data_IF_614740038721
#
_entry.id   IF_614740038721
#
_cell.length_a   1.000
_cell.length_b   1.000
_cell.length_c   1.000
_cell.angle_alpha   90.00
_cell.angle_beta   90.00
_cell.angle_gamma   90.00
#
_symmetry.space_group_name_H-M   'P 1'
#
loop_
_entity.id
_entity.type
_entity.pdbx_description
1 polymer ?
#
# COMPACT_ATOMS: atom_id res chain seq x y z
N UNK A 1 9.76 17.74 57.02
CA UNK A 1 8.75 17.60 56.06
C UNK A 1 8.16 15.82 56.17
N UNK A 2 8.48 15.90 57.38
CA UNK A 2 7.84 13.98 57.55
C UNK A 2 8.90 13.06 57.42
N UNK A 3 10.22 13.23 57.09
CA UNK A 3 11.51 12.41 57.40
C UNK A 3 12.00 11.84 58.56
N UNK A 4 11.17 12.18 59.65
CA UNK A 4 11.17 12.08 61.18
C UNK A 4 12.48 13.12 61.56
N UNK A 5 13.17 13.79 60.96
CA UNK A 5 14.18 14.84 61.51
C UNK A 5 14.21 16.18 61.98
N UNK A 6 14.34 16.23 63.42
CA UNK A 6 13.46 17.15 64.01
C UNK A 6 13.84 18.72 63.07
N UNK A 7 13.32 19.72 62.80
CA UNK A 7 13.71 20.95 62.37
C UNK A 7 15.34 21.44 62.50
N UNK A 8 15.26 22.02 64.36
CA UNK A 8 16.48 22.14 64.97
C UNK A 8 17.57 20.85 64.58
N UNK A 9 17.38 19.62 64.04
CA UNK A 9 18.33 19.15 63.47
C UNK A 9 18.68 19.27 61.87
N UNK A 10 17.66 19.53 60.96
CA UNK A 10 17.97 19.59 59.81
C UNK A 10 19.21 20.35 59.48
N UNK A 11 18.90 21.76 60.30
CA UNK A 11 19.59 22.82 60.33
C UNK A 11 21.38 22.43 60.71
N UNK A 12 21.25 21.72 61.28
CA UNK A 12 22.83 21.05 62.23
C UNK A 12 23.15 20.15 60.88
N UNK A 13 22.46 19.16 60.34
CA UNK A 13 23.42 18.12 59.50
C UNK A 13 23.03 19.49 57.92
N UNK A 14 22.75 20.26 57.52
CA UNK A 14 22.71 21.09 56.78
C UNK A 14 21.23 20.68 55.45
N UNK A 15 20.82 19.60 55.79
CA UNK A 15 19.40 19.54 55.23
C UNK A 15 18.25 20.31 55.20
N UNK A 16 17.02 20.48 54.01
CA UNK A 16 16.23 21.22 53.86
C UNK A 16 14.76 20.86 54.73
N UNK A 17 14.22 21.69 55.52
CA UNK A 17 13.49 21.51 56.50
C UNK A 17 11.97 20.98 55.74
N UNK A 18 11.88 21.07 54.27
CA UNK A 18 11.09 21.24 53.52
C UNK A 18 11.32 20.26 52.74
N UNK A 19 12.44 19.76 52.56
CA UNK A 19 12.31 18.41 51.31
C UNK A 19 12.59 17.29 52.39
N UNK A 20 11.71 15.93 52.83
CA UNK A 20 12.58 14.93 53.27
C UNK A 20 13.70 14.32 52.79
N UNK A 21 14.27 15.03 51.78
CA UNK A 21 14.93 13.73 50.91
C UNK A 21 16.06 14.74 50.12
N UNK A 22 17.06 15.25 50.84
CA UNK A 22 17.91 16.83 50.66
C UNK A 22 18.39 16.57 49.03
N UNK A 23 19.04 15.08 49.41
CA UNK A 23 20.39 15.16 48.03
C UNK A 23 19.79 14.13 47.15
N UNK A 24 18.46 13.74 47.24
CA UNK A 24 17.50 13.09 46.34
C UNK A 24 17.93 11.81 45.69
N UNK A 25 18.76 10.65 46.20
CA UNK A 25 19.36 9.39 46.24
C UNK A 25 18.28 8.48 46.98
N UNK A 26 16.79 8.91 46.89
CA UNK A 26 15.95 7.79 47.63
C UNK A 26 16.12 7.54 48.61
N UNK A 27 16.49 8.06 49.72
CA UNK A 27 16.28 7.89 51.09
C UNK A 27 16.32 9.32 51.62
N UNK A 28 15.51 9.04 53.04
CA UNK A 28 15.21 10.29 53.57
C UNK A 28 15.97 10.89 54.90
N UNK A 29 16.54 12.17 54.97
CA UNK A 29 17.23 12.69 56.07
C UNK A 29 17.20 12.28 57.16
N UNK A 30 16.21 12.22 57.40
CA UNK A 30 15.67 11.32 59.11
C UNK A 30 16.20 9.87 58.99
N UNK A 31 16.18 9.62 57.99
CA UNK A 31 16.85 7.57 57.72
C UNK A 31 17.84 7.81 57.84
N UNK A 32 18.80 8.44 57.13
CA UNK A 32 20.77 8.84 56.38
C UNK A 32 20.89 8.92 57.71
N UNK A 33 20.08 9.70 58.58
CA UNK A 33 21.23 10.36 59.76
C UNK A 33 21.40 9.13 60.84
N UNK A 34 20.49 8.74 60.83
CA UNK A 34 19.72 7.48 62.33
C UNK A 34 20.75 6.33 61.45
N UNK A 35 21.14 5.76 60.80
CA UNK A 35 22.02 5.27 60.22
C UNK A 35 23.31 5.27 60.12
N UNK A 36 23.97 6.54 59.99
CA UNK A 36 25.22 7.15 59.35
C UNK A 36 25.61 8.12 58.11
N UNK A 37 24.84 7.94 57.50
CA UNK A 37 24.79 8.81 56.12
C UNK A 37 25.07 9.92 55.75
N UNK A 38 24.94 10.60 54.84
CA UNK A 38 25.53 11.82 54.63
C UNK A 38 23.82 12.14 53.78
N UNK A 39 23.00 12.87 54.73
CA UNK A 39 21.96 13.42 53.98
C UNK A 39 22.13 14.96 53.33
N UNK A 40 23.04 14.97 52.62
CA UNK A 40 23.38 16.03 51.98
C UNK A 40 23.76 15.99 50.58
N UNK A 41 24.88 14.40 50.72
CA UNK A 41 25.60 14.15 49.67
C UNK A 41 25.12 12.40 49.28
N UNK A 42 24.46 12.47 47.85
CA UNK A 42 23.63 11.40 47.74
C UNK A 42 24.86 9.88 47.49
N UNK A 43 26.01 10.15 47.68
CA UNK A 43 27.07 9.05 47.40
C UNK A 43 28.24 9.01 48.77
N UNK A 44 27.99 8.78 50.08
CA UNK A 44 28.57 8.87 51.15
C UNK A 44 30.00 8.43 51.31
N UNK A 45 30.44 7.15 51.12
CA UNK A 45 31.69 6.70 50.49
C UNK A 45 32.31 7.19 49.14
N UNK A 46 31.43 7.55 48.28
CA UNK A 46 32.41 8.25 46.70
C UNK A 46 33.09 7.10 46.25
N UNK A 47 32.36 5.77 46.46
CA UNK A 47 32.45 5.01 45.37
C UNK A 47 31.95 4.80 43.99
N UNK A 48 30.96 5.36 43.86
CA UNK A 48 29.89 6.40 42.39
C UNK A 48 28.54 5.32 42.40
N UNK A 49 28.36 4.69 43.71
CA UNK A 49 26.81 4.46 43.69
C UNK A 49 26.32 5.20 44.65
N UNK A 50 25.15 5.41 44.62
CA UNK A 50 24.07 6.19 45.68
C UNK A 50 23.72 5.48 46.52
N UNK A 51 23.58 5.94 47.80
CA UNK A 51 22.92 4.69 48.75
C UNK A 51 22.03 4.84 49.45
N UNK A 52 20.50 5.24 48.28
CA UNK A 52 19.83 4.73 47.95
C UNK A 52 19.93 3.75 46.92
N UNK A 53 20.70 3.56 46.36
CA UNK A 53 20.62 2.16 45.57
C UNK A 53 21.50 0.99 46.13
N UNK A 54 22.17 1.39 46.77
CA UNK A 54 22.76 0.45 47.74
C UNK A 54 22.23 -0.12 48.46
N UNK A 55 21.52 0.47 49.14
CA UNK A 55 20.77 0.03 50.47
C UNK A 55 19.82 -0.64 49.50
N UNK A 56 19.22 -0.59 48.63
CA UNK A 56 18.03 -1.30 47.75
C UNK A 56 18.81 -2.48 47.26
N UNK A 57 19.77 -2.84 46.80
CA UNK A 57 20.06 -4.13 46.30
C UNK A 57 21.22 -4.77 47.40
N UNK A 58 21.31 -4.14 48.83
CA UNK A 58 21.69 -4.76 49.70
C UNK A 58 23.13 -4.58 50.24
N UNK A 59 23.80 -3.41 49.50
CA UNK A 59 25.59 -3.37 49.61
C UNK A 59 25.26 -2.23 50.67
N UNK A 60 26.90 -1.70 50.78
CA UNK A 60 26.86 -0.90 52.08
C UNK A 60 27.59 0.15 51.60
N UNK A 61 26.57 1.44 51.24
CA UNK A 61 26.94 2.69 51.34
C UNK A 61 28.19 3.70 52.24
N UNK A 62 28.66 2.83 52.86
CA UNK A 62 29.98 3.28 53.74
C UNK A 62 31.35 2.70 53.24
N UNK A 63 30.98 1.75 52.60
CA UNK A 63 32.15 0.98 52.16
C UNK A 63 32.79 0.84 50.67
N UNK A 64 33.19 2.01 50.40
CA UNK A 64 33.46 2.00 48.85
C UNK A 64 34.54 0.61 48.39
N UNK A 65 34.81 -0.25 49.08
CA UNK A 65 35.54 -1.74 48.49
C UNK A 65 34.46 -2.20 47.81
N UNK A 66 33.42 -2.51 48.09
CA UNK A 66 32.09 -3.29 47.41
C UNK A 66 31.70 -2.66 46.27
N UNK A 67 32.21 -1.44 46.07
CA UNK A 67 31.63 -1.41 43.98
C UNK A 67 32.79 -2.31 43.46
N UNK A 68 33.65 -2.80 43.74
CA UNK A 68 34.50 -3.11 43.31
C UNK A 68 34.34 -5.30 43.39
N UNK A 69 32.87 -5.11 44.07
CA UNK A 69 33.08 -7.04 44.27
C UNK A 69 32.19 -7.07 43.48
N UNK A 70 31.84 -8.32 42.93
CA UNK A 70 31.06 -9.12 42.17
C UNK A 70 30.18 -10.27 42.61
N UNK A 71 29.00 -10.12 43.66
CA UNK A 71 28.15 -10.18 44.50
C UNK A 71 27.76 -11.43 43.86
N UNK A 72 27.29 -11.70 43.09
CA UNK A 72 26.32 -12.91 42.26
C UNK A 72 27.43 -13.60 41.53
N UNK A 73 28.31 -13.36 41.12
CA UNK A 73 29.37 -13.68 40.49
C UNK A 73 29.27 -14.12 38.73
N UNK A 74 28.36 -13.04 38.40
CA UNK A 74 28.12 -13.18 36.97
C UNK A 74 29.02 -12.95 36.05
N UNK A 75 30.28 -11.44 37.09
CA UNK A 75 31.42 -10.98 35.94
C UNK A 75 31.53 -9.79 35.95
N UNK A 76 30.10 -9.26 36.46
CA UNK A 76 30.64 -7.56 36.71
C UNK A 76 30.63 -7.12 37.92
N UNK A 77 31.38 -6.27 38.05
CA UNK A 77 31.31 -5.87 39.35
C UNK A 77 30.34 -4.55 39.56
N UNK A 78 29.67 -4.58 40.91
CA UNK A 78 28.72 -4.13 41.64
C UNK A 78 28.16 -2.85 41.10
N UNK A 79 29.55 -1.68 40.89
CA UNK A 79 29.57 -0.46 40.33
C UNK A 79 29.09 -0.83 38.38
N UNK A 80 29.28 -1.98 37.94
CA UNK A 80 29.00 -1.99 36.56
C UNK A 80 27.67 -2.07 36.49
N UNK A 81 27.33 -3.15 37.82
CA UNK A 81 25.99 -3.47 37.54
C UNK A 81 24.63 -2.16 37.92
N UNK A 82 25.21 -1.18 38.75
CA UNK A 82 24.62 0.02 39.03
C UNK A 82 24.75 0.71 37.32
N UNK A 83 25.57 0.83 36.80
CA UNK A 83 25.74 1.71 35.70
C UNK A 83 24.66 0.88 34.53
N UNK A 84 24.57 -0.26 34.81
CA UNK A 84 23.93 -0.84 33.36
C UNK A 84 22.75 -1.53 33.53
N UNK A 85 22.03 -1.15 34.82
CA UNK A 85 20.69 -1.20 35.51
C UNK A 85 20.55 -2.58 35.86
N UNK A 86 21.31 -3.35 35.68
CA UNK A 86 21.19 -4.87 36.39
C UNK A 86 21.16 -4.92 38.02
N UNK A 87 20.83 -6.19 38.27
CA UNK A 87 20.71 -6.48 39.79
C UNK A 87 21.99 -7.49 40.30
N UNK A 88 22.36 -6.68 41.54
CA UNK A 88 23.69 -7.27 42.30
C UNK A 88 23.97 -8.77 42.60
N UNK A 89 22.19 -9.05 42.92
CA UNK A 89 21.45 -10.50 43.76
C UNK A 89 21.36 -11.23 42.40
N UNK A 90 21.74 -10.75 41.26
CA UNK A 90 20.80 -11.99 40.06
C UNK A 90 21.48 -11.72 39.06
N UNK A 91 21.90 -13.03 38.88
CA UNK A 91 23.45 -13.06 37.14
C UNK A 91 22.75 -12.97 36.21
N UNK A 92 21.21 -13.02 36.31
CA UNK A 92 20.25 -12.87 34.47
C UNK A 92 19.07 -11.84 34.93
N UNK A 93 19.14 -10.69 34.87
CA UNK A 93 18.32 -9.37 35.32
C UNK A 93 16.91 -10.10 34.74
N UNK A 94 16.85 -10.04 33.38
CA UNK A 94 15.64 -10.34 32.33
C UNK A 94 15.47 -11.42 32.84
N UNK A 95 16.16 -12.45 32.56
CA UNK A 95 15.02 -13.92 32.93
C UNK A 95 15.42 -15.15 31.35
N UNK A 96 16.39 -14.41 30.32
CA UNK A 96 16.28 -15.29 29.78
C UNK A 96 16.67 -15.79 29.27
N UNK A 97 18.15 -16.38 30.73
CA UNK A 97 18.74 -17.44 30.33
C UNK A 97 20.44 -17.14 30.14
N UNK A 98 20.45 -16.36 29.78
CA UNK A 98 22.23 -15.78 29.47
C UNK A 98 22.69 -14.91 30.79
N UNK A 99 23.51 -14.63 31.37
CA UNK A 99 24.06 -13.87 32.67
C UNK A 99 24.35 -12.61 32.08
N UNK A 100 23.82 -11.22 33.04
CA UNK A 100 24.36 -9.79 32.58
C UNK A 100 25.54 -9.10 32.21
N UNK A 101 26.37 -10.40 32.92
CA UNK A 101 28.07 -10.16 32.50
C UNK A 101 28.34 -10.85 31.37
N UNK A 102 27.83 -11.92 30.42
CA UNK A 102 27.94 -12.60 29.14
C UNK A 102 27.23 -11.31 28.51
N UNK A 103 26.52 -11.37 28.55
CA UNK A 103 25.72 -10.20 27.35
C UNK A 103 25.86 -8.57 27.29
N UNK A 104 26.39 -8.33 28.36
CA UNK A 104 27.59 -6.69 28.31
C UNK A 104 28.47 -7.17 27.03
N UNK A 105 29.26 -7.85 27.93
CA UNK A 105 30.01 -8.62 27.16
C UNK A 105 29.91 -9.00 25.50
N UNK A 106 29.02 -9.05 24.89
CA UNK A 106 29.00 -9.69 23.92
C UNK A 106 28.25 -8.39 23.42
N UNK A 107 27.70 -7.48 23.46
CA UNK A 107 26.81 -6.33 23.22
C UNK A 107 25.22 -6.30 23.41
N UNK A 108 24.72 -7.70 24.19
CA UNK A 108 23.75 -7.62 24.64
C UNK A 108 23.18 -6.64 25.33
N UNK A 109 21.88 -6.53 25.76
CA UNK A 109 21.15 -5.66 26.86
C UNK A 109 20.20 -6.79 27.73
N UNK A 110 21.04 -6.93 28.97
CA UNK A 110 21.18 -7.31 29.83
C UNK A 110 19.72 -7.10 30.36
N UNK A 111 18.71 -6.20 30.23
CA UNK A 111 17.89 -5.46 31.01
C UNK A 111 16.51 -5.96 30.44
N UNK A 112 17.00 -6.80 28.65
CA UNK A 112 15.90 -6.47 27.66
C UNK A 112 15.78 -7.81 27.29
N UNK A 113 15.18 -9.44 27.69
CA UNK A 113 15.37 -9.92 26.80
C UNK A 113 15.10 -10.71 25.61
N UNK A 114 15.20 -9.35 24.76
CA UNK A 114 14.74 -9.68 23.40
C UNK A 114 15.63 -8.47 22.94
N UNK A 115 16.76 -8.39 22.56
CA UNK A 115 17.55 -7.13 22.23
C UNK A 115 17.70 -6.38 20.72
N UNK A 116 17.05 -7.44 20.25
CA UNK A 116 17.02 -6.92 18.54
C UNK A 116 15.55 -6.70 17.72
N UNK A 117 14.58 -6.98 19.10
CA UNK A 117 12.73 -6.44 19.23
C UNK A 117 12.17 -7.53 17.85
N UNK A 118 12.83 -9.05 17.88
CA UNK A 118 12.35 -9.79 16.40
C UNK A 118 11.02 -11.02 17.34
N UNK A 119 10.72 -11.40 18.75
CA UNK A 119 10.06 -11.74 19.45
C UNK A 119 10.77 -13.09 19.72
N UNK A 120 12.03 -13.64 19.55
CA UNK A 120 12.64 -14.06 20.11
C UNK A 120 13.33 -13.30 21.13
N UNK A 121 13.46 -15.12 22.35
CA UNK A 121 14.19 -14.40 23.21
C UNK A 121 15.84 -14.51 23.00
N UNK A 122 16.97 -13.60 23.85
CA UNK A 122 18.61 -13.70 22.67
C UNK A 122 18.94 -14.88 23.58
N UNK A 123 18.92 -15.14 24.94
CA UNK A 123 18.74 -16.49 25.21
C UNK A 123 18.62 -17.66 24.37
N UNK A 124 17.47 -17.88 24.20
CA UNK A 124 16.85 -19.17 22.73
C UNK A 124 18.10 -18.32 21.89
N UNK A 125 18.29 -17.36 21.02
CA UNK A 125 18.74 -17.29 19.80
C UNK A 125 19.91 -17.64 19.77
N UNK A 126 20.58 -17.23 21.11
CA UNK A 126 22.14 -17.83 21.20
C UNK A 126 22.38 -19.50 21.50
N UNK A 127 21.25 -20.05 21.95
CA UNK A 127 21.39 -21.11 22.40
C UNK A 127 20.91 -22.26 20.98
N UNK A 128 20.43 -21.44 19.46
CA UNK A 128 19.59 -21.78 18.85
C UNK A 128 20.75 -21.51 17.35
N UNK A 129 21.42 -20.61 17.92
CA UNK A 129 22.73 -20.44 16.79
C UNK A 129 22.61 -19.39 15.86
N UNK A 130 21.54 -18.59 16.21
CA UNK A 130 20.89 -17.06 15.88
C UNK A 130 21.41 -15.86 16.18
N UNK A 131 21.65 -14.78 15.69
CA UNK A 131 22.32 -13.29 16.22
C UNK A 131 20.82 -12.42 16.68
N UNK A 132 21.04 -12.68 18.10
CA UNK A 132 20.51 -11.69 19.40
C UNK A 132 20.77 -10.22 18.57
N UNK A 133 21.64 -9.75 17.81
CA UNK A 133 21.72 -8.46 17.88
C UNK A 133 21.17 -7.93 16.39
N UNK A 134 20.54 -8.89 16.04
CA UNK A 134 20.54 -8.38 14.28
C UNK A 134 18.74 -9.30 13.79
N UNK A 135 17.45 -8.60 14.02
CA UNK A 135 16.50 -9.28 13.63
C UNK A 135 15.90 -10.14 12.42
N UNK A 136 16.80 -10.72 11.25
CA UNK A 136 17.06 -10.92 10.17
C UNK A 136 18.27 -11.73 10.31
N UNK A 137 18.58 -12.68 10.62
CA UNK A 137 20.38 -13.34 11.15
C UNK A 137 20.40 -13.63 9.60
N UNK A 138 19.78 -13.57 8.60
CA UNK A 138 20.33 -14.50 7.05
C UNK A 138 20.32 -13.25 5.76
N UNK A 139 19.48 -12.16 6.29
CA UNK A 139 19.33 -11.25 5.49
C UNK A 139 18.25 -11.41 4.43
N UNK A 140 17.53 -11.65 4.43
CA UNK A 140 16.22 -12.08 3.44
C UNK A 140 15.18 -11.34 3.50
N UNK A 141 15.17 -10.30 4.57
CA UNK A 141 14.16 -9.57 4.82
C UNK A 141 12.95 -10.39 5.71
N UNK A 142 12.69 -11.66 6.02
CA UNK A 142 11.86 -12.35 6.96
C UNK A 142 12.46 -12.02 8.33
N UNK A 143 12.03 -11.38 9.45
CA UNK A 143 12.82 -12.19 10.86
C UNK A 143 12.87 -13.13 11.17
N UNK A 144 13.56 -13.17 11.89
CA UNK A 144 13.94 -15.03 12.74
C UNK A 144 12.68 -14.90 13.62
N UNK A 145 12.11 -14.41 14.32
CA UNK A 145 11.35 -15.07 15.25
C UNK A 145 10.02 -14.91 14.40
N UNK A 146 9.63 -14.58 13.38
CA UNK A 146 8.64 -14.57 12.30
C UNK A 146 8.67 -15.94 11.61
N UNK A 147 10.04 -16.08 11.07
CA UNK A 147 10.43 -17.23 10.71
C UNK A 147 10.00 -18.78 11.31
N UNK A 148 10.56 -18.23 12.52
CA UNK A 148 10.57 -19.72 13.36
C UNK A 148 9.11 -19.74 13.75
N UNK A 149 8.37 -18.70 13.93
CA UNK A 149 6.47 -19.19 14.18
C UNK A 149 6.27 -19.69 13.06
N UNK A 150 6.63 -19.55 11.48
CA UNK A 150 5.85 -20.20 10.72
C UNK A 150 6.29 -22.18 10.25
N UNK A 151 7.70 -21.96 11.52
CA UNK A 151 8.51 -23.06 11.05
C UNK A 151 10.06 -22.82 9.56
N UNK A 152 9.83 -21.56 8.93
CA UNK A 152 11.20 -21.49 8.35
C UNK A 152 12.44 -21.76 9.11
N UNK A 153 13.52 -21.78 8.13
CA UNK A 153 14.80 -21.52 9.05
C UNK A 153 15.47 -20.07 8.79
N UNK A 154 15.83 -19.41 10.15
CA UNK A 154 15.94 -18.21 10.14
C UNK A 154 17.72 -18.25 9.46
N UNK A 155 18.26 -18.95 8.98
CA UNK A 155 19.98 -18.88 8.70
C UNK A 155 19.94 -19.53 7.47
N UNK A 156 18.95 -19.54 6.64
CA UNK A 156 18.91 -19.81 5.17
C UNK A 156 17.97 -18.75 4.38
N UNK A 157 18.37 -18.08 3.91
CA UNK A 157 17.85 -17.14 3.18
C UNK A 157 16.85 -17.72 1.78
N UNK A 158 16.70 -18.65 1.29
CA UNK A 158 15.94 -19.47 0.31
C UNK A 158 14.89 -19.68 0.45
N UNK A 159 14.22 -19.92 1.56
CA UNK A 159 12.95 -19.67 1.88
C UNK A 159 12.24 -18.46 1.96
N UNK A 160 12.75 -17.36 2.36
CA UNK A 160 11.77 -16.16 1.91
C UNK A 160 11.27 -16.19 0.40
N UNK A 161 12.02 -17.16 -0.45
CA UNK A 161 11.15 -16.92 -2.36
C UNK A 161 10.75 -18.65 -2.64
N UNK A 162 10.66 -19.30 -1.37
CA UNK A 162 9.65 -20.71 -1.51
C UNK A 162 7.95 -19.50 -1.31
N UNK A 163 7.01 -20.60 -1.97
CA UNK A 163 6.00 -20.47 -1.51
C UNK A 163 5.00 -21.51 -1.26
N UNK A 164 5.15 -21.69 0.54
CA UNK A 164 4.61 -23.16 1.15
C UNK A 164 3.31 -23.42 1.30
N UNK A 165 2.48 -23.03 1.24
CA UNK A 165 1.12 -23.30 0.57
C UNK A 165 0.49 -23.16 -0.81
N UNK A 166 1.27 -22.30 -1.57
CA UNK A 166 0.97 -22.90 -3.28
C UNK A 166 -0.24 -21.66 -3.24
N UNK A 167 -0.53 -20.42 -2.92
CA UNK A 167 -1.28 -20.03 -3.18
C UNK A 167 -0.63 -18.54 -4.66
N UNK A 168 0.06 -18.48 -4.35
CA UNK A 168 1.05 -17.62 -5.39
C UNK A 168 1.84 -16.59 -5.05
N UNK A 169 1.93 -16.62 -3.66
CA UNK A 169 2.55 -15.33 -2.73
C UNK A 169 4.20 -16.23 -2.02
N UNK A 170 5.13 -15.37 -2.11
CA UNK A 170 6.53 -16.54 -1.49
C UNK A 170 6.15 -16.14 -0.04
N UNK A 171 6.82 -16.61 0.96
CA UNK A 171 6.78 -16.41 1.93
C UNK A 171 7.50 -14.71 2.46
N UNK A 172 8.26 -14.41 1.79
CA UNK A 172 8.14 -12.86 2.02
C UNK A 172 7.43 -12.54 1.46
N UNK A 173 6.90 -12.40 0.82
CA UNK A 173 5.55 -11.45 0.30
C UNK A 173 4.44 -11.56 1.37
N UNK A 174 4.02 -12.83 1.95
CA UNK A 174 3.25 -12.79 3.01
C UNK A 174 3.83 -11.81 3.93
N UNK A 175 5.04 -12.04 4.61
CA UNK A 175 5.11 -11.36 5.85
C UNK A 175 4.97 -9.96 5.08
N UNK A 176 5.20 -9.17 4.04
CA UNK A 176 4.98 -7.95 3.54
C UNK A 176 3.93 -7.89 3.66
N UNK A 177 2.36 -8.57 3.30
CA UNK A 177 1.26 -7.85 3.05
C UNK A 177 0.54 -9.01 4.16
N UNK A 178 1.29 -9.17 5.45
CA UNK A 178 0.85 -9.77 6.55
C UNK A 178 -0.18 -10.77 6.61
N UNK A 179 0.11 -11.74 5.63
CA UNK A 179 -0.58 -12.80 5.54
C UNK A 179 -0.02 -13.82 6.34
N UNK A 180 -0.73 -15.57 6.13
CA UNK A 180 -0.17 -16.28 6.93
C UNK A 180 0.69 -17.28 5.49
N UNK A 181 1.83 -17.61 6.13
CA UNK A 181 2.86 -18.37 4.95
C UNK A 181 2.63 -19.82 4.96
N UNK A 182 1.10 -20.52 5.60
CA UNK A 182 0.83 -21.67 5.63
C UNK A 182 -0.28 -21.81 5.52
N UNK A 183 -0.92 -21.04 5.03
CA UNK A 183 -2.51 -21.30 4.80
C UNK A 183 -2.97 -20.36 4.10
N UNK A 184 -3.47 -20.91 2.91
CA UNK A 184 -3.32 -20.00 0.99
C UNK A 184 -4.05 -19.07 1.52
N UNK A 185 -5.38 -18.84 2.40
CA UNK A 185 -6.58 -18.28 2.34
C UNK A 185 -6.80 -17.72 3.78
N UNK A 186 -5.94 -16.36 4.28
CA UNK A 186 -5.76 -15.93 6.20
C UNK A 186 -7.16 -15.55 6.36
N UNK A 187 -7.73 -15.27 5.57
CA UNK A 187 -8.88 -14.81 6.45
C UNK A 187 -10.15 -15.62 6.41
N UNK A 188 -10.33 -16.46 5.73
CA UNK A 188 -10.91 -17.73 5.68
C UNK A 188 -12.01 -17.30 4.59
N UNK A 189 -12.19 -16.43 3.63
CA UNK A 189 -13.52 -16.10 2.97
C UNK A 189 -13.73 -16.94 1.75
N UNK A 190 -12.64 -17.41 1.17
CA UNK A 190 -12.62 -18.46 0.29
C UNK A 190 -11.96 -18.17 -1.32
N UNK A 191 -11.17 -16.90 -1.32
CA UNK A 191 -10.53 -16.53 -1.70
C UNK A 191 -9.06 -16.96 -1.57
N UNK A 192 -8.16 -17.02 -2.67
CA UNK A 192 -6.99 -17.17 -1.99
C UNK A 192 -5.97 -15.72 -1.72
N UNK A 193 -5.08 -15.76 -1.06
CA UNK A 193 -4.23 -14.73 -0.50
C UNK A 193 -3.65 -14.02 -1.76
N UNK A 194 -2.67 -14.95 -2.36
CA UNK A 194 -2.30 -14.32 -3.55
C UNK A 194 -2.95 -14.08 -4.96
N UNK A 195 -4.08 -14.47 -4.83
CA UNK A 195 -5.51 -14.25 -5.93
C UNK A 195 -5.67 -12.95 -5.57
N UNK A 196 -5.78 -12.46 -4.20
CA UNK A 196 -6.34 -11.44 -3.85
C UNK A 196 -5.33 -9.79 -4.20
N UNK A 197 -4.00 -10.94 -3.23
CA UNK A 197 -3.54 -9.26 -3.84
C UNK A 197 -2.98 -8.81 -5.43
N UNK A 198 -3.28 -9.79 -5.78
CA UNK A 198 -2.91 -9.98 -7.73
C UNK A 198 -3.71 -9.36 -8.42
N UNK A 199 -5.28 -9.13 -7.52
CA UNK A 199 -6.63 -8.57 -7.97
C UNK A 199 -7.00 -7.32 -7.51
N UNK A 200 -5.57 -6.42 -6.52
CA UNK A 200 -5.76 -5.82 -5.46
C UNK A 200 -7.07 -5.37 -4.43
N UNK A 201 -7.41 -6.49 -4.31
CA UNK A 201 -7.91 -6.84 -3.08
C UNK A 201 -7.26 -6.96 -1.61
N UNK A 202 -7.98 -6.95 -0.31
CA UNK A 202 -7.56 -6.88 0.83
C UNK A 202 -7.51 -8.48 1.20
N UNK A 203 -6.53 -9.07 1.57
CA UNK A 203 -6.38 -10.72 1.77
C UNK A 203 -6.82 -10.91 2.93
N UNK A 204 -6.71 -10.23 4.07
CA UNK A 204 -7.14 -10.22 5.42
C UNK A 204 -8.02 -9.90 6.43
N UNK A 205 -9.42 -9.45 5.15
CA UNK A 205 -10.65 -8.59 5.10
C UNK A 205 -11.37 -9.50 4.70
N UNK A 206 -12.21 -10.33 5.48
CA UNK A 206 -13.76 -11.51 4.57
C UNK A 206 -14.75 -10.76 4.58
N UNK A 207 -14.74 -9.53 4.60
CA UNK A 207 -15.46 -8.91 4.20
C UNK A 207 -15.63 -8.37 2.59
N UNK A 208 -14.26 -7.94 2.08
CA UNK A 208 -14.63 -7.86 0.15
C UNK A 208 -14.66 -8.51 -0.33
N UNK A 209 -14.32 -10.44 -0.51
CA UNK A 209 -15.42 -11.28 -0.88
C UNK A 209 -16.89 -11.02 -1.45
N UNK A 210 -17.29 -10.18 -0.65
CA UNK A 210 -19.07 -9.78 -0.76
C UNK A 210 -19.40 -8.39 -1.90
N UNK A 211 -18.40 -7.63 -1.77
CA UNK A 211 -17.95 -6.25 -2.54
C UNK A 211 -18.18 -6.52 -3.89
N UNK A 212 -18.87 -5.75 -4.73
CA UNK A 212 -18.75 -5.54 -6.23
C UNK A 212 -18.19 -4.15 -6.55
N UNK A 213 -16.58 -4.22 -6.49
CA UNK A 213 -15.69 -2.87 -6.90
C UNK A 213 -16.23 -2.34 -8.03
N UNK A 214 -16.92 -3.14 -9.39
CA UNK A 214 -17.06 -2.90 -10.68
C UNK A 214 -18.65 -2.46 -10.91
N UNK A 215 -19.18 -2.50 -10.13
CA UNK A 215 -20.43 -2.67 -10.03
C UNK A 215 -21.04 -3.71 -11.64
N UNK A 216 -21.20 -4.98 -11.80
CA UNK A 216 -21.44 -5.72 -12.58
C UNK A 216 -22.49 -6.82 -12.28
N UNK A 217 -22.37 -6.75 -10.88
CA UNK A 217 -23.36 -7.70 -9.97
C UNK A 217 -22.61 -9.11 -10.03
N UNK A 218 -21.36 -9.07 -10.10
CA UNK A 218 -20.62 -10.40 -9.23
C UNK A 218 -19.94 -9.95 -8.12
N UNK A 219 -19.87 -10.57 -7.02
CA UNK A 219 -18.91 -10.47 -5.85
C UNK A 219 -17.44 -10.57 -6.28
N UNK A 220 -16.80 -10.23 -5.58
CA UNK A 220 -14.68 -11.04 -6.03
C UNK A 220 -15.18 -12.43 -5.51
N UNK A 221 -15.51 -12.56 -5.11
CA UNK A 221 -15.63 -14.20 -4.45
C UNK A 221 -16.40 -15.21 -5.82
N UNK A 222 -17.60 -14.59 -6.10
CA UNK A 222 -17.86 -15.08 -7.87
C UNK A 222 -17.20 -14.93 -8.47
N UNK A 223 -16.31 -13.76 -9.13
CA UNK A 223 -15.24 -13.92 -10.15
C UNK A 223 -14.28 -14.68 -9.95
N UNK A 224 -13.25 -14.76 -8.55
CA UNK A 224 -12.80 -15.99 -8.19
C UNK A 224 -13.01 -17.28 -8.95
N UNK A 225 -14.27 -17.66 -8.76
CA UNK A 225 -14.89 -18.66 -8.72
C UNK A 225 -14.81 -18.96 -10.48
N UNK A 226 -15.36 -17.37 -11.60
CA UNK A 226 -15.56 -17.69 -13.04
C UNK A 226 -14.12 -17.76 -13.42
N UNK A 227 -13.08 -17.00 -12.83
CA UNK A 227 -11.85 -16.11 -13.37
C UNK A 227 -12.21 -15.06 -14.33
N UNK A 228 -13.27 -14.19 -13.51
CA UNK A 228 -13.27 -13.06 -14.02
C UNK A 228 -11.95 -11.91 -13.13
N UNK A 229 -12.31 -10.51 -13.40
CA UNK A 229 -11.33 -9.47 -13.05
C UNK A 229 -11.97 -8.64 -12.17
N UNK A 230 -11.79 -8.47 -10.42
CA UNK A 230 -13.13 -7.86 -9.77
C UNK A 230 -13.12 -6.26 -10.25
N UNK A 231 -12.39 -5.98 -11.00
CA UNK A 231 -12.35 -3.94 -10.67
C UNK A 231 -12.35 -3.90 -12.38
N UNK A 232 -13.32 -5.05 -13.42
CA UNK A 232 -13.49 -4.38 -14.58
C UNK A 232 -14.90 -5.85 -14.95
N UNK A 233 -15.51 -4.59 -14.77
CA UNK A 233 -17.68 -5.34 -15.88
C UNK A 233 -16.96 -6.04 -16.67
N UNK A 234 -18.19 -7.70 -16.70
CA UNK A 234 -18.17 -8.54 -17.36
C UNK A 234 -19.07 -8.00 -18.18
N UNK A 235 -18.99 -8.67 -19.14
CA UNK A 235 -19.63 -7.78 -20.83
C UNK A 235 -20.88 -9.06 -20.97
N UNK A 236 -21.22 -9.98 -20.17
CA UNK A 236 -22.22 -10.97 -20.86
C UNK A 236 -23.16 -10.97 -18.97
N UNK A 237 -23.21 -10.47 -17.94
CA UNK A 237 -23.76 -10.60 -16.97
C UNK A 237 -25.15 -9.97 -16.64
N UNK A 238 -25.37 -9.08 -17.94
CA UNK A 238 -27.28 -8.96 -17.96
C UNK A 238 -27.97 -10.47 -18.05
N UNK A 239 -28.67 -10.15 -17.00
CA UNK A 239 -29.62 -11.43 -16.78
C UNK A 239 -30.59 -11.94 -17.68
N UNK A 240 -30.57 -11.45 -19.30
CA UNK A 240 -31.87 -11.72 -20.24
C UNK A 240 -31.34 -13.51 -20.16
N UNK A 241 -32.26 -14.28 -20.00
CA UNK A 241 -32.02 -16.04 -20.11
C UNK A 241 -31.78 -15.66 -22.03
N UNK A 242 -31.10 -16.47 -22.64
CA UNK A 242 -31.64 -16.65 -23.97
C UNK A 242 -33.24 -16.86 -24.43
N UNK A 243 -34.42 -17.46 -23.76
CA UNK A 243 -35.91 -17.05 -23.38
C UNK A 243 -36.36 -15.59 -24.00
N UNK A 244 -35.55 -14.57 -23.18
CA UNK A 244 -36.19 -13.47 -23.62
C UNK A 244 -35.59 -12.58 -24.81
N UNK A 245 -34.45 -13.41 -25.36
CA UNK A 245 -34.36 -12.65 -26.69
C UNK A 245 -34.90 -13.40 -27.61
N UNK A 246 -35.13 -14.88 -27.51
CA UNK A 246 -36.77 -15.43 -28.29
C UNK A 246 -37.60 -14.20 -28.44
N UNK A 247 -38.18 -13.94 -27.11
CA UNK A 247 -39.65 -13.42 -27.31
C UNK A 247 -39.19 -12.34 -27.58
N UNK A 248 -38.55 -11.32 -27.76
CA UNK A 248 -38.34 -9.85 -28.43
C UNK A 248 -38.01 -9.80 -29.49
N UNK A 249 -37.53 -11.30 -30.47
CA UNK A 249 -37.46 -11.40 -31.68
C UNK A 249 -39.02 -11.89 -32.58
N UNK A 250 -39.52 -12.63 -31.24
CA UNK A 250 -41.11 -12.82 -31.80
C UNK A 250 -42.04 -12.23 -31.93
N UNK A 251 -41.66 -10.54 -31.00
CA UNK A 251 -43.19 -9.90 -30.69
C UNK A 251 -42.34 -8.53 -31.76
N UNK A 252 -40.93 -7.74 -31.66
CA UNK A 252 -40.69 -6.78 -32.03
C UNK A 252 -40.36 -6.97 -33.71
N UNK A 253 -40.26 -7.94 -34.52
CA UNK A 253 -39.67 -8.36 -35.23
C UNK A 253 -41.32 -8.23 -36.46
N UNK A 254 -41.97 -8.80 -36.72
CA UNK A 254 -43.26 -8.72 -36.98
C UNK A 254 -43.99 -7.30 -36.87
N UNK A 255 -43.75 -6.17 -35.90
CA UNK A 255 -44.26 -5.53 -35.82
C UNK A 255 -43.43 -3.96 -36.44
N UNK A 256 -42.22 -4.40 -36.83
CA UNK A 256 -41.48 -3.73 -37.45
C UNK A 256 -41.72 -3.78 -39.17
N UNK A 257 -41.65 -5.40 -39.31
CA UNK A 257 -41.85 -5.68 -40.37
C UNK A 257 -43.39 -5.06 -41.06
N UNK A 258 -44.34 -4.86 -40.33
CA UNK A 258 -45.97 -5.04 -40.36
C UNK A 258 -45.75 -3.30 -40.71
N UNK A 259 -45.02 -2.63 -39.54
CA UNK A 259 -44.92 -1.16 -40.10
C UNK A 259 -44.02 -0.79 -41.64
N UNK A 260 -43.34 -1.20 -41.98
CA UNK A 260 -42.11 -1.00 -43.16
C UNK A 260 -43.31 -1.38 -44.24
N UNK A 261 -43.86 -2.17 -44.82
CA UNK A 261 -45.06 -2.75 -44.99
C UNK A 261 -46.30 -1.19 -45.60
N UNK A 262 -46.71 -1.29 -44.26
CA UNK A 262 -47.43 0.38 -44.24
C UNK A 262 -46.76 1.41 -44.94
N UNK A 263 -46.10 1.68 -44.36
CA UNK A 263 -45.13 2.93 -45.07
C UNK A 263 -45.11 3.06 -46.58
N UNK A 264 -44.90 1.69 -47.28
CA UNK A 264 -44.42 1.89 -48.54
C UNK A 264 -45.44 1.80 -48.83
N UNK A 265 -46.87 1.33 -48.76
CA UNK A 265 -48.17 1.66 -49.66
C UNK A 265 -48.65 2.95 -49.21
N UNK A 266 -48.34 3.90 -48.46
CA UNK A 266 -48.85 5.07 -48.32
C UNK A 266 -47.94 6.09 -49.40
N UNK A 267 -46.91 5.40 -49.39
CA UNK A 267 -45.97 6.85 -50.47
C UNK A 267 -46.30 6.16 -51.82
N UNK A 268 -46.96 5.38 -52.18
CA UNK A 268 -47.89 5.00 -53.31
C UNK A 268 -48.90 5.72 -53.93
N UNK A 269 -49.48 6.23 -53.17
CA UNK A 269 -50.60 7.26 -53.10
C UNK A 269 -50.53 8.56 -53.11
N UNK A 270 -49.27 9.27 -52.24
CA UNK A 270 -49.14 10.58 -52.70
C UNK A 270 -48.65 10.77 -53.64
N UNK A 271 -47.49 10.04 -54.50
CA UNK A 271 -46.92 10.31 -56.03
C UNK A 271 -47.57 10.50 -56.56
N UNK A 272 -49.31 10.10 -56.87
CA UNK A 272 -50.33 10.13 -58.24
C UNK A 272 -50.97 11.33 -57.66
N UNK A 273 -51.17 11.75 -56.88
CA UNK A 273 -51.89 13.06 -56.59
C UNK A 273 -51.23 14.47 -56.95
N UNK A 274 -50.13 14.68 -56.79
CA UNK A 274 -48.90 15.84 -56.97
C UNK A 274 -48.80 15.90 -58.14
N UNK A 275 -49.16 15.02 -59.60
CA UNK A 275 -48.81 15.23 -60.92
C UNK A 275 -50.28 15.37 -61.81
N UNK A 276 -51.33 16.11 -60.96
CA UNK A 276 -52.64 16.26 -61.07
C UNK A 276 -52.97 17.95 -60.99
N UNK A 277 -52.10 18.45 -60.05
CA UNK A 277 -52.43 19.73 -59.42
C UNK A 277 -51.47 20.92 -59.73
N UNK A 278 -50.85 20.97 -60.94
CA UNK A 278 -49.95 21.44 -61.84
C UNK A 278 -50.83 22.53 -62.78
N UNK A 279 -51.69 22.61 -62.83
CA UNK A 279 -53.25 23.78 -63.32
C UNK A 279 -53.75 24.23 -62.41
N UNK A 280 -54.03 25.41 -62.23
CA UNK A 280 -54.64 26.65 -61.54
C UNK A 280 -54.47 27.20 -60.14
N UNK A 281 -54.07 28.43 -60.48
CA UNK A 281 -53.94 29.97 -59.49
C UNK A 281 -52.97 29.94 -58.90
N UNK A 282 -52.44 31.08 -58.96
CA UNK A 282 -51.76 32.30 -57.83
C UNK A 282 -52.73 32.72 -57.25
N UNK A 283 -51.95 32.88 -55.99
CA UNK A 283 -52.19 34.53 -54.92
C UNK A 283 -52.76 34.42 -53.51
N UNK A 284 -51.56 35.10 -52.69
CA UNK A 284 -51.87 36.18 -51.42
C UNK A 284 -51.49 35.15 -50.54
N UNK A 285 -50.35 35.10 -49.95
CA UNK A 285 -50.19 36.30 -48.38
C UNK A 285 -50.95 35.83 -47.59
N UNK A 286 -50.56 35.51 -46.09
CA UNK A 286 -49.28 36.45 -45.15
C UNK A 286 -49.04 35.07 -44.40
N UNK A 287 -48.25 35.57 -43.70
CA UNK A 287 -47.43 35.36 -42.21
C UNK A 287 -48.10 34.68 -41.04
N UNK A 288 -47.40 33.84 -40.58
CA UNK A 288 -47.21 33.64 -39.35
C UNK A 288 -46.71 32.93 -38.36
N UNK A 289 -46.30 31.95 -37.32
CA UNK A 289 -45.22 31.69 -35.97
C UNK A 289 -46.33 30.26 -35.76
N UNK A 290 -45.34 29.56 -36.01
CA UNK A 290 -44.74 27.98 -35.05
C UNK A 290 -45.05 28.24 -33.52
N UNK A 291 -45.94 27.12 -33.63
CA UNK A 291 -44.89 25.86 -32.34
C UNK A 291 -46.22 25.29 -31.85
N UNK A 292 -46.49 24.21 -31.30
CA UNK A 292 -46.76 23.13 -30.01
C UNK A 292 -46.31 21.88 -30.68
N UNK A 293 -44.95 21.38 -30.11
CA UNK A 293 -44.56 20.29 -28.82
C UNK A 293 -45.19 19.30 -29.04
N UNK A 294 -43.87 18.73 -29.06
CA UNK A 294 -44.72 16.72 -29.06
C UNK A 294 -43.11 16.63 -28.47
N UNK A 295 -43.15 15.63 -27.01
CA UNK A 295 -42.20 14.91 -26.34
C UNK A 295 -41.58 13.83 -27.46
N UNK A 296 -40.36 13.85 -26.68
CA UNK A 296 -39.69 12.44 -27.62
C UNK A 296 -39.49 12.23 -25.93
N UNK A 297 -40.09 10.51 -26.05
CA UNK A 297 -39.83 9.50 -25.48
C UNK A 297 -38.49 8.75 -25.83
N UNK A 298 -37.79 7.90 -25.18
CA UNK A 298 -37.06 6.98 -25.59
C UNK A 298 -35.64 7.19 -26.60
N UNK A 299 -35.46 8.27 -27.01
CA UNK A 299 -34.30 8.71 -27.74
C UNK A 299 -32.72 8.42 -27.10
N UNK A 300 -32.87 8.10 -25.72
CA UNK A 300 -31.30 7.85 -25.15
C UNK A 300 -30.15 7.08 -25.16
N UNK A 301 -31.08 6.07 -25.54
CA UNK A 301 -30.50 4.84 -24.76
C UNK A 301 -29.88 3.67 -26.04
N UNK A 302 -29.72 3.80 -26.96
CA UNK A 302 -29.85 3.14 -28.43
C UNK A 302 -28.23 3.93 -29.07
N UNK A 303 -27.37 4.48 -28.89
CA UNK A 303 -26.08 5.14 -28.79
C UNK A 303 -25.32 4.15 -28.47
N UNK A 304 -25.25 3.78 -27.66
CA UNK A 304 -23.58 2.73 -26.75
C UNK A 304 -23.40 2.28 -27.45
N UNK A 305 -24.87 1.02 -27.94
CA UNK A 305 -24.17 -0.45 -28.71
C UNK A 305 -24.02 -0.93 -30.18
N UNK A 306 -24.04 0.46 -30.56
CA UNK A 306 -23.21 0.65 -32.60
C UNK A 306 -21.85 1.09 -32.22
N UNK A 307 -21.14 0.95 -31.33
CA UNK A 307 -19.95 1.87 -31.14
C UNK A 307 -18.73 0.17 -30.58
N UNK A 308 -19.38 -0.50 -29.61
CA UNK A 308 -18.63 -1.58 -29.30
C UNK A 308 -18.06 -2.52 -30.83
N UNK A 309 -18.52 -3.03 -31.22
CA UNK A 309 -18.36 -3.53 -32.57
C UNK A 309 -17.70 -3.03 -33.56
N UNK A 310 -17.67 -1.83 -33.99
CA UNK A 310 -16.47 -1.52 -34.83
C UNK A 310 -15.27 -0.80 -34.39
N UNK A 311 -15.07 -1.30 -32.99
CA UNK A 311 -13.94 -1.11 -32.23
C UNK A 311 -13.33 -2.19 -32.30
N UNK A 312 -13.83 -3.80 -32.15
CA UNK A 312 -13.11 -4.97 -32.40
C UNK A 312 -12.57 -4.80 -33.52
N UNK A 313 -13.12 -4.78 -34.61
CA UNK A 313 -13.05 -4.49 -36.14
C UNK A 313 -11.44 -3.40 -36.12
N UNK A 314 -11.25 -2.52 -35.43
CA UNK A 314 -10.04 -1.58 -35.94
C UNK A 314 -9.32 -2.40 -34.86
N UNK A 315 -9.27 -3.07 -34.16
CA UNK A 315 -8.35 -3.72 -33.36
C UNK A 315 -7.99 -4.74 -33.85
N UNK A 316 -8.74 -5.49 -35.07
CA UNK A 316 -8.67 -6.71 -35.90
C UNK A 316 -7.21 -6.52 -36.86
N UNK A 317 -7.96 -5.29 -37.66
CA UNK A 317 -6.76 -4.27 -38.37
C UNK A 317 -5.78 -3.96 -38.41
N UNK A 318 -5.47 -3.50 -37.03
CA UNK A 318 -4.12 -2.89 -35.89
C UNK A 318 -3.21 -4.68 -35.69
N UNK A 319 -3.41 -6.02 -36.28
CA UNK A 319 -3.18 -7.05 -35.66
C UNK A 319 -2.28 -7.49 -37.02
N UNK A 320 -3.11 -7.22 -38.16
CA UNK A 320 -3.10 -8.17 -39.88
C UNK A 320 -1.86 -7.60 -40.65
N UNK A 321 -1.70 -6.01 -40.50
CA UNK A 321 -1.47 -5.17 -41.45
C UNK A 321 -0.18 -4.64 -41.83
N UNK A 322 1.35 -4.67 -42.28
CA UNK A 322 2.02 -4.41 -42.57
C UNK A 322 2.53 -2.73 -42.38
N UNK A 323 1.97 -1.92 -41.89
CA UNK A 323 2.05 -0.90 -41.86
C UNK A 323 2.18 0.11 -40.38
N UNK A 324 3.13 0.82 -39.94
CA UNK A 324 3.60 1.72 -38.97
C UNK A 324 2.01 2.83 -38.22
N UNK A 325 1.22 2.16 -37.84
CA UNK A 325 0.00 3.08 -37.58
C UNK A 325 0.12 4.08 -36.79
N UNK A 326 0.30 5.19 -36.64
CA UNK A 326 0.36 6.28 -36.10
C UNK A 326 -0.57 7.13 -35.02
N UNK A 327 -0.68 7.23 -33.84
CA UNK A 327 -1.78 7.74 -32.65
C UNK A 327 -2.29 8.11 -33.54
N UNK A 328 -2.58 9.11 -34.07
CA UNK A 328 -3.08 10.26 -34.89
C UNK A 328 -4.31 9.77 -36.14
N UNK A 329 -3.62 8.16 -36.88
CA UNK A 329 -4.38 7.51 -37.79
C UNK A 329 -5.76 6.92 -36.67
N UNK A 330 -5.25 6.09 -35.41
CA UNK A 330 -5.94 5.75 -34.82
C UNK A 330 -7.16 6.31 -34.15
N UNK A 331 -6.77 7.55 -33.57
CA UNK A 331 -7.79 8.55 -33.23
C UNK A 331 -8.41 9.50 -34.22
N UNK A 332 -8.07 9.69 -35.04
CA UNK A 332 -9.10 10.30 -36.46
C UNK A 332 -10.32 9.17 -37.14
N UNK A 333 -10.06 7.72 -36.71
CA UNK A 333 -11.32 6.96 -37.29
C UNK A 333 -12.28 6.87 -36.19
N UNK A 334 -12.40 7.82 -35.15
CA UNK A 334 -13.33 7.75 -33.79
C UNK A 334 -14.24 9.40 -33.65
N UNK A 335 -15.40 9.14 -33.98
CA UNK A 335 -16.19 10.47 -33.81
C UNK A 335 -15.52 11.28 -32.83
N UNK A 336 -15.47 12.50 -32.99
CA UNK A 336 -14.87 13.58 -32.57
C UNK A 336 -15.41 13.60 -30.74
N UNK A 337 -16.81 13.24 -30.92
CA UNK A 337 -17.40 13.49 -29.35
C UNK A 337 -16.75 11.78 -28.36
N UNK A 338 -16.66 10.90 -29.00
CA UNK A 338 -16.10 9.46 -28.06
C UNK A 338 -14.41 9.25 -28.50
N UNK A 339 -13.94 10.07 -28.90
CA UNK A 339 -12.48 9.98 -29.23
C UNK A 339 -11.44 10.15 -27.58
N UNK A 340 -12.07 11.13 -27.26
CA UNK A 340 -10.82 10.73 -25.56
C UNK A 340 -11.60 9.77 -24.81
N UNK A 341 -12.67 9.17 -24.73
CA UNK A 341 -12.86 7.79 -24.34
C UNK A 341 -12.59 6.82 -24.38
N UNK A 342 -12.48 6.47 -26.15
CA UNK A 342 -11.60 5.42 -26.86
C UNK A 342 -9.95 5.55 -26.45
N UNK A 343 -9.57 6.53 -26.93
CA UNK A 343 -8.19 6.77 -26.47
C UNK A 343 -7.16 6.59 -25.61
N UNK A 344 -8.18 6.89 -24.00
CA UNK A 344 -7.82 6.12 -22.86
C UNK A 344 -8.46 4.91 -22.54
N UNK A 345 -9.09 4.40 -23.13
CA UNK A 345 -9.43 2.74 -23.00
C UNK A 345 -8.77 1.69 -23.97
N UNK A 346 -7.64 2.53 -25.05
CA UNK A 346 -7.04 1.73 -25.96
C UNK A 346 -5.26 2.26 -25.33
N UNK A 347 -5.24 3.46 -24.62
CA UNK A 347 -3.86 3.37 -24.05
C UNK A 347 -4.00 2.63 -22.65
N UNK A 348 -5.25 2.35 -21.93
CA UNK A 348 -5.05 1.09 -20.81
C UNK A 348 -4.62 -0.21 -21.13
N UNK A 349 -5.27 -0.87 -22.53
CA UNK A 349 -4.99 -2.05 -23.02
C UNK A 349 -3.71 -1.83 -23.56
N UNK A 350 -3.16 -0.98 -24.26
CA UNK A 350 -1.97 -0.91 -24.52
C UNK A 350 -0.34 -1.35 -23.79
N UNK A 351 -1.33 -0.67 -22.99
CA UNK A 351 -0.16 -1.05 -21.47
C UNK A 351 -0.02 -2.23 -21.10
N UNK A 352 -1.39 -3.07 -21.01
CA UNK A 352 -1.40 -4.56 -20.26
C UNK A 352 -0.82 -5.49 -21.74
N UNK A 353 -0.93 -4.82 -22.35
CA UNK A 353 0.04 -5.59 -24.01
C UNK A 353 1.73 -5.41 -24.18
N UNK A 354 2.12 -4.25 -23.28
CA UNK A 354 3.41 -3.85 -23.62
C UNK A 354 4.05 -3.00 -24.25
N UNK A 355 2.70 -2.03 -24.66
CA UNK A 355 2.79 -1.11 -26.03
C UNK A 355 3.28 0.02 -25.37
N UNK A 356 4.37 0.30 -24.56
CA UNK A 356 3.84 1.55 -23.70
C UNK A 356 4.13 2.74 -24.88
N UNK A 357 5.04 3.03 -25.80
CA UNK A 357 5.32 3.58 -26.69
C UNK A 357 4.40 3.94 -27.40
N UNK A 358 3.57 3.25 -28.10
CA UNK A 358 1.88 3.64 -28.78
C UNK A 358 1.13 4.39 -28.01
N UNK A 359 1.01 3.57 -26.22
CA UNK A 359 0.17 4.21 -25.36
C UNK A 359 0.38 5.50 -24.49
N UNK A 360 1.69 5.86 -24.14
CA UNK A 360 2.06 7.35 -24.39
C UNK A 360 1.77 8.58 -25.23
N UNK A 361 1.72 8.06 -26.61
CA UNK A 361 1.68 9.23 -27.67
C UNK A 361 0.31 9.21 -28.11
N UNK A 362 -0.62 8.38 -28.04
CA UNK A 362 -2.24 8.32 -27.47
C UNK A 362 -2.61 9.47 -26.54
N UNK A 363 -2.10 9.27 -25.06
CA UNK A 363 -2.70 10.05 -24.31
C UNK A 363 -1.82 11.53 -24.38
N UNK A 364 -1.31 11.88 -24.82
CA UNK A 364 -0.10 12.96 -25.69
C UNK A 364 -1.14 13.71 -26.00
N UNK A 365 -1.49 12.91 -27.38
CA UNK A 365 -2.19 13.44 -28.35
C UNK A 365 -3.67 13.86 -27.81
N UNK A 366 -4.04 13.35 -27.39
CA UNK A 366 -5.69 13.72 -26.52
C UNK A 366 -5.31 14.77 -25.45
N UNK A 367 -3.88 14.86 -24.85
CA UNK A 367 -3.82 15.87 -23.63
C UNK A 367 -4.00 15.55 -22.44
N UNK A 368 -4.29 14.49 -22.24
CA UNK A 368 -4.17 13.52 -21.08
C UNK A 368 -2.82 13.10 -20.37
N UNK A 369 -1.91 14.64 -19.72
CA UNK A 369 -0.59 14.24 -19.81
C UNK A 369 -0.56 13.59 -18.25
N UNK A 370 -1.05 13.97 -17.33
CA UNK A 370 -1.28 13.41 -15.71
C UNK A 370 -0.78 12.07 -15.57
N UNK A 371 -1.75 11.00 -16.85
CA UNK A 371 -1.33 9.74 -17.39
C UNK A 371 -0.16 9.14 -18.25
N UNK A 372 -0.11 10.37 -18.99
CA UNK A 372 0.95 10.02 -19.70
C UNK A 372 2.73 9.93 -18.83
N UNK A 373 2.71 10.83 -18.23
CA UNK A 373 4.22 10.99 -17.70
C UNK A 373 4.74 10.16 -16.75
N UNK A 374 3.64 9.19 -16.16
CA UNK A 374 3.91 7.79 -15.36
C UNK A 374 4.58 6.99 -16.29
N UNK A 375 4.51 6.68 -17.27
CA UNK A 375 4.39 5.71 -18.69
C UNK A 375 5.98 6.44 -19.49
N UNK A 376 5.86 7.65 -19.76
CA UNK A 376 7.37 8.10 -20.00
C UNK A 376 8.62 7.85 -19.22
N UNK A 377 8.41 8.24 -17.70
CA UNK A 377 9.12 7.72 -16.87
C UNK A 377 9.60 6.70 -16.63
N UNK A 378 8.51 5.45 -16.47
CA UNK A 378 8.86 4.04 -16.67
C UNK A 378 9.85 3.83 -17.77
N UNK A 379 9.74 4.07 -19.18
CA UNK A 379 9.81 3.99 -20.45
C UNK A 379 11.63 5.08 -20.05
N UNK A 380 11.74 5.96 -19.89
CA UNK A 380 13.26 6.94 -19.45
C UNK A 380 13.93 6.28 -18.26
N UNK A 381 13.28 5.34 -17.31
CA UNK A 381 14.50 4.50 -16.34
C UNK A 381 14.69 3.35 -17.03
N UNK A 382 13.86 2.57 -17.86
CA UNK A 382 14.01 1.63 -18.67
C UNK A 382 15.24 1.85 -19.77
N UNK A 383 15.30 2.68 -20.65
CA UNK A 383 16.63 3.48 -21.54
C UNK A 383 17.60 3.67 -20.45
N UNK A 384 17.29 4.32 -19.33
CA UNK A 384 18.76 4.87 -18.54
C UNK A 384 19.28 3.33 -17.85
N UNK A 385 18.87 2.45 -17.52
CA UNK A 385 19.36 0.83 -17.33
C UNK A 385 19.98 0.20 -18.14
N UNK A 386 18.89 0.19 -19.32
CA UNK A 386 19.83 -0.01 -20.27
C UNK A 386 21.33 -0.09 -21.37
N UNK A 387 21.82 1.57 -20.53
CA UNK A 387 22.62 2.44 -20.80
C UNK A 387 22.41 3.06 -21.96
N UNK A 388 21.02 3.41 -22.69
CA UNK A 388 20.81 4.50 -23.46
C UNK A 388 20.39 5.80 -23.24
N UNK A 389 21.08 6.36 -22.74
CA UNK A 389 21.33 7.85 -21.84
C UNK A 389 20.37 8.86 -22.90
N UNK A 390 20.61 8.95 -23.78
CA UNK A 390 20.46 9.77 -25.13
C UNK A 390 18.84 9.46 -25.47
N UNK A 391 18.11 8.22 -25.23
CA UNK A 391 16.85 8.18 -25.48
C UNK A 391 16.28 8.77 -24.13
N UNK A 392 17.15 8.21 -22.68
CA UNK A 392 16.31 8.23 -21.62
C UNK A 392 16.28 9.95 -21.97
N UNK A 393 17.34 10.86 -21.80
CA UNK A 393 17.58 12.38 -21.70
C UNK A 393 16.25 12.83 -22.61
N UNK A 394 16.03 12.06 -23.88
CA UNK A 394 14.71 12.81 -24.38
C UNK A 394 13.29 12.40 -23.89
N UNK A 395 13.04 11.55 -23.26
CA UNK A 395 11.81 11.40 -22.57
C UNK A 395 11.62 12.13 -21.17
N UNK A 396 12.72 12.51 -20.12
CA UNK A 396 13.06 13.18 -19.19
C UNK A 396 12.62 14.50 -19.97
N UNK A 397 13.26 15.38 -20.78
CA UNK A 397 13.40 16.52 -21.29
C UNK A 397 11.52 16.84 -21.74
N UNK A 398 10.95 15.78 -22.28
CA UNK A 398 9.24 15.48 -22.89
C UNK A 398 8.63 15.56 -21.29
N UNK A 399 9.19 14.75 -20.23
CA UNK A 399 8.12 14.99 -19.34
C UNK A 399 8.32 16.59 -18.44
N UNK A 400 9.48 17.24 -18.48
CA UNK A 400 9.79 18.78 -17.81
C UNK A 400 8.67 19.31 -18.94
N UNK A 401 8.42 18.88 -20.07
CA UNK A 401 7.82 19.94 -21.09
C UNK A 401 6.42 19.84 -20.46
N UNK A 402 5.79 18.44 -20.57
CA UNK A 402 4.59 18.19 -20.45
C UNK A 402 4.56 18.76 -18.74
N UNK A 403 5.13 18.84 -17.36
CA UNK A 403 4.61 19.22 -16.41
C UNK A 403 4.14 20.97 -16.55
N UNK A 404 5.12 21.57 -17.64
CA UNK A 404 5.00 23.04 -17.62
C UNK A 404 3.54 23.42 -18.00
N UNK A 405 3.38 22.25 -19.36
CA UNK A 405 1.89 22.48 -19.87
C UNK A 405 0.96 22.47 -18.93
N UNK A 406 1.14 21.78 -18.06
CA UNK A 406 -0.19 21.57 -16.97
C UNK A 406 0.28 22.45 -15.93
N UNK A 407 1.42 23.38 -15.86
CA UNK A 407 1.13 24.46 -14.49
C UNK A 407 1.95 24.18 -13.85
N UNK A 408 2.55 22.38 -13.41
CA UNK A 408 3.07 22.22 -12.36
C UNK A 408 4.98 22.33 -12.78
N UNK A 409 5.18 23.72 -11.88
CA UNK A 409 6.70 24.00 -11.91
C UNK A 409 7.71 23.22 -11.04
N UNK A 410 6.72 22.81 -10.08
CA UNK A 410 7.78 22.25 -9.31
C UNK A 410 8.23 20.75 -9.49
N UNK A 411 6.94 19.94 -10.16
CA UNK A 411 7.55 18.73 -10.52
C UNK A 411 8.19 18.69 -11.65
N UNK A 412 8.51 19.93 -12.29
CA UNK A 412 9.06 20.31 -13.78
C UNK A 412 10.20 20.46 -13.23
N UNK A 413 10.66 21.23 -12.08
CA UNK A 413 12.03 21.37 -11.20
C UNK A 413 12.95 20.50 -11.07
N UNK A 414 12.08 19.50 -10.25
CA UNK A 414 12.44 18.23 -9.60
C UNK A 414 12.96 17.23 -10.95
N UNK A 415 12.44 17.34 -11.87
CA UNK A 415 12.80 16.38 -12.89
C UNK A 415 13.61 17.03 -13.43
N UNK A 416 14.26 18.72 -13.98
CA UNK A 416 15.43 19.16 -14.70
C UNK A 416 16.36 18.84 -13.68
N UNK A 417 16.61 18.72 -12.37
CA UNK A 417 17.04 18.06 -11.51
C UNK A 417 18.48 17.45 -11.80
N UNK A 418 17.32 16.00 -12.42
CA UNK A 418 17.47 14.58 -12.34
C UNK A 418 18.00 14.71 -13.73
N UNK A 419 17.36 15.20 -14.78
CA UNK A 419 18.16 15.36 -16.17
C UNK A 419 19.25 15.83 -16.18
N UNK A 420 19.97 17.12 -14.96
CA UNK A 420 20.90 17.82 -14.95
C UNK A 420 22.03 16.70 -14.57
N UNK A 421 21.52 15.31 -13.45
CA UNK A 421 22.58 14.51 -12.73
C UNK A 421 22.71 13.28 -14.03
N UNK A 422 22.16 13.16 -14.91
CA UNK A 422 21.98 12.04 -16.30
C UNK A 422 22.89 12.82 -17.21
#
# INVERSE_FOLDING_TARGET
DGDSLPNKNEKIYGTNATNPDTDGDGLSDGWEVSYGLNATNPDTDGDGMPDGWEIQYGLNATNAEDASQDLDGDGLTNLQEYQYGTNTTNPDTDGDGLSDGWEVNNGLNATNPDTDGDDLSDGWEVNNGLNATNPDTDDDGMPDGWEVQYGFNATNAEDASQDADNDGLTNLQEYQYGTNATNSDTDGDGMPDGWEVNNGLDAINPADASQDPDGDGLTNLQEYQRGTDPLFADANNFGMSTQWIILIALVVVPILVFGVVKRRHSRRQHSRQALKKESVLKKGSTTRTKKKVVSPSEAQYQEGISTKRKFDEILMDLTNGTGVVTSKDIIDKVDKEQRKAFALWLSDKLIVEGKHELAKDILIEIGEYEKAIPIIISIAVYYKVQGNLNKAKQLYKLVVKLYKKMGDLESAKKVEEELKQL
#
